data_IF_659880978869
#
_entry.id   IF_659880978869
#
_cell.length_a   1.000
_cell.length_b   1.000
_cell.length_c   1.000
_cell.angle_alpha   90.00
_cell.angle_beta   90.00
_cell.angle_gamma   90.00
#
_symmetry.space_group_name_H-M   'P 1'
#
loop_
_entity.id
_entity.type
_entity.pdbx_description
1 polymer ?
#
# COMPACT_ATOMS: atom_id res chain seq x y z
N UNK A 1 2.40 8.83 5.33
CA UNK A 1 3.52 9.01 5.36
C UNK A 1 3.95 9.60 4.59
N UNK A 2 5.60 10.01 4.76
CA UNK A 2 6.46 11.46 3.93
C UNK A 2 6.58 10.81 2.49
N UNK A 3 6.75 9.78 2.34
CA UNK A 3 6.93 9.27 0.71
C UNK A 3 6.01 9.16 -0.24
N UNK A 4 5.39 9.86 -1.01
CA UNK A 4 4.52 10.04 -1.75
C UNK A 4 2.79 9.23 -1.11
N UNK A 5 2.90 8.53 -0.05
CA UNK A 5 2.10 7.85 0.62
C UNK A 5 2.16 6.14 -0.40
N UNK A 6 3.47 5.60 -0.80
CA UNK A 6 3.63 4.30 -1.30
C UNK A 6 3.80 3.22 0.08
N UNK A 7 4.08 3.72 1.44
CA UNK A 7 4.16 2.75 2.13
C UNK A 7 3.07 2.40 2.92
N UNK A 8 1.84 3.77 2.93
CA UNK A 8 0.51 4.19 3.34
C UNK A 8 -0.06 3.04 2.41
N UNK A 9 -0.12 3.18 1.31
CA UNK A 9 -1.28 2.42 0.39
C UNK A 9 -0.75 1.03 0.36
N UNK A 10 0.55 0.60 0.62
CA UNK A 10 0.74 -1.07 1.17
C UNK A 10 0.24 -1.38 2.19
N UNK A 11 0.54 -0.64 3.31
CA UNK A 11 0.11 -0.85 4.64
C UNK A 11 -1.68 -1.16 4.63
N UNK A 12 -2.29 0.16 3.86
CA UNK A 12 -3.83 -0.13 3.59
C UNK A 12 -3.89 -1.75 2.56
N UNK A 13 -3.45 -1.52 1.81
CA UNK A 13 -3.72 -2.97 1.04
C UNK A 13 -3.85 -4.39 1.55
N UNK A 14 -2.92 -4.61 2.54
CA UNK A 14 -2.35 -5.61 3.80
C UNK A 14 -3.28 -5.36 4.81
N UNK A 15 -3.74 -4.42 5.57
CA UNK A 15 -4.75 -4.27 6.46
C UNK A 15 -6.19 -4.91 5.64
N UNK A 16 -6.52 -4.55 4.54
CA UNK A 16 -7.52 -5.20 3.59
C UNK A 16 -7.32 -6.41 3.73
N UNK A 17 -6.37 -6.77 3.25
CA UNK A 17 -5.86 -8.58 2.74
C UNK A 17 -6.61 -9.20 4.35
N UNK A 18 -5.98 -8.73 5.37
CA UNK A 18 -6.56 -9.50 6.75
C UNK A 18 -8.02 -8.79 7.20
N UNK A 19 -8.50 -8.53 6.68
CA UNK A 19 -10.18 -8.25 6.90
C UNK A 19 -10.58 -7.01 7.05
N UNK A 20 -9.53 -5.99 7.77
CA UNK A 20 -9.81 -4.54 7.90
C UNK A 20 -10.69 -4.30 7.06
N UNK A 21 -11.89 -3.34 7.31
CA UNK A 21 -12.52 -3.18 6.85
C UNK A 21 -12.44 -1.27 6.72
N UNK A 22 -12.28 -0.29 8.38
CA UNK A 22 -12.16 0.52 8.33
C UNK A 22 -10.76 0.92 8.50
N UNK A 23 -9.70 0.98 7.35
CA UNK A 23 -9.00 1.30 7.02
C UNK A 23 -8.90 2.60 6.09
N UNK A 24 -7.91 3.67 6.01
CA UNK A 24 -7.90 4.81 5.32
C UNK A 24 -6.39 5.43 4.72
N UNK A 25 -5.90 5.53 3.61
CA UNK A 25 -4.67 6.47 3.41
C UNK A 25 -5.33 7.92 3.22
N UNK A 26 -4.22 9.03 4.18
CA UNK A 26 -4.23 10.12 4.42
C UNK A 26 -3.97 10.75 3.37
N UNK A 27 -4.58 11.29 2.15
CA UNK A 27 -4.39 12.31 1.22
C UNK A 27 -3.47 13.27 1.36
N UNK A 28 -2.04 12.96 0.70
CA UNK A 28 -1.34 13.94 0.47
C UNK A 28 -0.52 13.81 1.95
N UNK A 29 -0.37 12.87 2.92
CA UNK A 29 0.06 12.28 3.77
C UNK A 29 0.86 13.31 4.79
N UNK A 30 2.22 12.70 5.33
CA UNK A 30 2.36 13.75 6.32
C UNK A 30 2.27 15.21 6.23
N UNK A 31 3.37 15.63 4.96
CA UNK A 31 3.04 17.02 4.30
C UNK A 31 1.54 17.40 4.48
N UNK A 32 0.56 17.27 3.46
CA UNK A 32 -0.55 17.80 4.08
C UNK A 32 -1.76 17.99 5.34
N UNK A 33 -0.95 17.18 6.10
CA UNK A 33 -1.34 17.03 7.76
C UNK A 33 -0.75 18.21 8.30
N UNK A 34 0.66 18.37 8.14
CA UNK A 34 1.04 19.38 8.34
C UNK A 34 0.73 21.00 7.99
N UNK A 35 0.36 20.78 6.57
CA UNK A 35 -0.05 22.17 5.87
C UNK A 35 -1.30 22.65 6.46
N UNK A 36 -1.72 21.45 7.13
CA UNK A 36 -3.20 22.03 7.43
C UNK A 36 -3.15 22.69 9.02
N UNK A 37 -1.80 22.85 9.10
CA UNK A 37 -1.87 23.42 10.66
C UNK A 37 -1.83 22.24 12.50
N UNK A 38 -1.95 21.07 11.32
CA UNK A 38 -1.81 20.24 12.63
C UNK A 38 -1.00 19.63 12.93
N UNK A 39 -0.44 19.41 14.41
CA UNK A 39 0.69 19.05 15.04
C UNK A 39 1.11 17.63 15.29
N UNK A 40 2.15 17.05 15.02
CA UNK A 40 2.70 16.01 15.76
C UNK A 40 2.84 15.84 17.16
N UNK A 41 2.97 14.67 18.04
CA UNK A 41 3.55 14.45 19.38
C UNK A 41 4.00 13.54 19.25
N UNK A 42 5.05 13.63 20.01
CA UNK A 42 5.66 12.37 20.73
C UNK A 42 5.64 11.68 22.13
N UNK A 43 4.44 11.37 22.49
CA UNK A 43 3.41 11.02 23.14
C UNK A 43 3.36 9.84 22.86
N UNK A 44 4.02 8.76 23.59
CA UNK A 44 3.40 7.36 23.45
C UNK A 44 2.21 7.00 24.20
N UNK A 45 1.34 6.16 23.18
CA UNK A 45 -0.42 6.38 23.65
C UNK A 45 -0.10 4.64 24.50
N UNK A 46 -0.57 5.46 25.88
CA UNK A 46 -0.57 3.29 26.38
C UNK A 46 -1.61 2.67 25.08
N UNK A 47 -1.12 1.87 24.83
CA UNK A 47 -1.93 0.95 24.08
C UNK A 47 -2.45 -0.48 25.09
N UNK A 48 -3.80 -0.39 24.67
CA UNK A 48 -4.66 -1.60 25.45
C UNK A 48 -4.37 -2.66 24.74
N UNK A 49 -3.70 -3.80 25.36
CA UNK A 49 -3.69 -5.17 24.76
C UNK A 49 -5.11 -5.64 24.12
N UNK A 50 -4.84 -6.07 22.28
CA UNK A 50 -5.96 -6.48 21.91
C UNK A 50 -6.22 -7.80 21.31
N UNK A 51 -7.29 -8.62 21.05
CA UNK A 51 -7.40 -9.87 20.35
C UNK A 51 -7.68 -9.83 18.77
N UNK A 52 -6.63 -9.22 18.01
CA UNK A 52 -7.00 -9.27 16.59
C UNK A 52 -6.89 -10.55 15.84
N UNK A 53 -7.84 -11.13 15.27
CA UNK A 53 -8.12 -12.35 14.37
C UNK A 53 -8.39 -11.78 13.01
N UNK A 54 -7.59 -12.19 12.47
CA UNK A 54 -8.24 -12.51 10.41
C UNK A 54 -8.88 -12.52 10.20
N UNK A 55 -9.55 -11.85 9.30
CA UNK A 55 -10.92 -12.20 8.76
C UNK A 55 -10.42 -12.59 7.29
N UNK A 56 -12.05 -12.52 6.90
CA UNK A 56 -11.89 -12.60 4.99
C UNK A 56 -11.16 -11.87 4.42
N UNK A 57 -10.24 -12.03 3.11
CA UNK A 57 -9.00 -11.05 2.79
C UNK A 57 -10.60 -9.97 2.20
N UNK A 58 -10.05 -9.02 1.71
CA UNK A 58 -11.01 -7.76 1.05
C UNK A 58 -9.98 -7.48 0.24
N UNK A 59 -8.70 -7.92 -0.60
CA UNK A 59 -8.12 -7.76 -1.54
C UNK A 59 -7.55 -9.19 -1.79
N UNK A 60 -7.11 -9.42 -3.46
CA UNK A 60 -7.13 -10.69 -4.04
C UNK A 60 -6.13 -10.69 -4.70
N UNK A 61 -5.25 -11.42 -4.61
CA UNK A 61 -3.60 -12.04 -5.07
C UNK A 61 -4.23 -12.81 -6.37
N UNK A 62 -3.39 -12.90 -7.19
CA UNK A 62 -3.84 -13.79 -8.47
C UNK A 62 -1.88 -14.50 -8.64
N UNK A 63 -1.79 -15.56 -9.37
CA UNK A 63 -0.80 -16.18 -9.81
C UNK A 63 -0.90 -15.84 -11.20
N UNK A 64 0.79 -15.98 -11.67
CA UNK A 64 0.80 -15.67 -12.83
C UNK A 64 0.14 -17.57 -13.59
N UNK A 65 0.17 -17.97 -13.23
CA UNK A 65 -0.51 -18.88 -14.34
C UNK A 65 -2.42 -18.37 -14.11
N UNK A 66 -2.64 -18.06 -12.85
CA UNK A 66 -4.21 -16.87 -13.31
C UNK A 66 -4.29 -16.08 -14.46
N UNK A 67 -3.20 -15.22 -14.39
CA UNK A 67 -3.38 -14.31 -15.37
C UNK A 67 -3.13 -15.15 -16.95
N UNK A 68 -2.60 -16.32 -16.88
CA UNK A 68 -2.26 -16.71 -17.88
C UNK A 68 -3.53 -17.06 -18.59
N UNK A 69 -4.12 -17.71 -17.81
CA UNK A 69 -5.55 -18.85 -18.01
C UNK A 69 -6.83 -17.67 -17.84
N UNK A 70 -6.98 -16.58 -17.64
CA UNK A 70 -8.22 -15.66 -17.54
C UNK A 70 -7.54 -14.05 -18.29
N UNK A 71 -8.87 -13.13 -18.70
CA UNK A 71 -9.13 -12.10 -19.17
C UNK A 71 -8.73 -11.14 -18.49
N UNK A 72 -7.35 -10.80 -17.81
CA UNK A 72 -7.01 -9.42 -16.58
C UNK A 72 -6.91 -8.64 -17.96
N UNK A 73 -6.71 -7.30 -17.42
CA UNK A 73 -6.46 -5.88 -17.06
C UNK A 73 -5.60 -5.72 -16.63
N UNK A 74 -3.99 -6.08 -17.39
CA UNK A 74 -2.85 -6.31 -16.00
C UNK A 74 -2.56 -4.21 -16.37
N UNK A 75 -2.05 -3.62 -15.55
CA UNK A 75 -1.44 -2.57 -14.98
C UNK A 75 -0.13 -2.35 -14.66
N UNK A 76 0.59 -1.68 -15.35
CA UNK A 76 2.21 -1.65 -14.73
C UNK A 76 2.56 -0.13 -13.68
N UNK A 77 2.88 -0.08 -12.68
CA UNK A 77 2.44 0.72 -11.72
C UNK A 77 4.12 1.61 -11.72
N UNK A 78 4.80 1.05 -12.50
CA UNK A 78 6.56 1.54 -12.40
C UNK A 78 6.27 2.58 -13.26
N UNK A 79 7.17 3.38 -13.83
CA UNK A 79 8.03 4.45 -14.29
C UNK A 79 7.69 3.87 -15.94
N UNK A 80 7.52 4.73 -16.72
CA UNK A 80 7.47 4.79 -17.98
C UNK A 80 8.79 4.37 -18.56
N UNK A 81 9.53 4.61 -17.68
CA UNK A 81 11.09 4.00 -18.78
C UNK A 81 11.25 2.46 -18.23
N UNK A 82 11.14 2.16 -16.73
CA UNK A 82 10.72 0.89 -16.43
C UNK A 82 10.04 -0.05 -17.29
N UNK A 83 8.95 0.51 -17.52
CA UNK A 83 7.73 -0.45 -18.05
C UNK A 83 8.31 -0.54 -19.64
N UNK A 84 8.84 0.10 -20.13
CA UNK A 84 9.73 -0.10 -21.32
C UNK A 84 11.14 -0.47 -21.51
N UNK A 85 11.69 -1.06 -20.50
CA UNK A 85 12.95 -1.47 -20.17
C UNK A 85 14.05 -0.69 -20.23
N UNK A 86 14.28 0.52 -20.86
CA UNK A 86 15.08 1.29 -20.49
C UNK A 86 15.80 1.78 -19.38
N UNK A 87 15.35 1.38 -18.22
CA UNK A 87 15.95 1.57 -16.70
C UNK A 87 15.42 0.39 -15.87
N UNK A 88 16.45 -0.15 -15.15
CA UNK A 88 15.93 -1.17 -14.04
C UNK A 88 16.82 -0.72 -12.92
N UNK A 89 16.66 -0.14 -12.34
CA UNK A 89 17.85 0.03 -10.96
C UNK A 89 17.25 -0.67 -10.13
N UNK A 90 16.22 -1.60 -10.04
CA UNK A 90 16.01 -2.37 -8.32
C UNK A 90 16.50 -4.04 -9.06
N UNK A 91 15.85 -4.56 -9.86
CA UNK A 91 15.49 -5.81 -10.32
C UNK A 91 16.77 -5.99 -11.33
N UNK A 92 17.35 -7.31 -10.98
CA UNK A 92 18.66 -8.06 -11.79
C UNK A 92 17.92 -8.21 -12.96
N UNK A 93 17.02 -8.60 -13.67
CA UNK A 93 16.13 -9.10 -14.98
C UNK A 93 14.36 -8.12 -14.25
N UNK A 94 14.70 -7.33 -15.82
CA UNK A 94 13.25 -6.54 -15.96
C UNK A 94 12.37 -7.48 -17.00
#
# INVERSE_FOLDING_TARGET
DSNDNVYACRFWWMARWVGIKQVKVLNGGLGSWLSFGKNLSTDVPKQKRSQFVAKSALTRTVSAEDIHNHSYTLIDARSVERFRGEAEPIDAKA
#
